data_IF_517613018877
#
_entry.id   IF_517613018877
#
_cell.length_a   1.000
_cell.length_b   1.000
_cell.length_c   1.000
_cell.angle_alpha   90.00
_cell.angle_beta   90.00
_cell.angle_gamma   90.00
#
_symmetry.space_group_name_H-M   'P 1'
#
loop_
_entity.id
_entity.type
_entity.pdbx_description
1 polymer ?
#
# COMPACT_ATOMS: atom_id res chain seq x y z
N UNK A 1 29.91 27.89 -27.49
CA UNK A 1 29.50 26.89 -26.32
C UNK A 1 28.20 27.08 -25.88
N UNK A 2 27.25 26.26 -27.74
CA UNK A 2 26.04 26.83 -27.13
C UNK A 2 24.83 25.00 -26.36
N UNK A 3 24.51 25.76 -25.02
CA UNK A 3 24.31 24.77 -23.98
C UNK A 3 22.84 24.09 -25.11
N UNK A 4 23.70 22.79 -23.82
CA UNK A 4 22.73 21.44 -24.49
C UNK A 4 21.45 21.61 -24.74
N UNK A 5 20.87 21.64 -25.74
CA UNK A 5 19.46 20.57 -25.71
C UNK A 5 19.17 19.72 -24.87
N UNK A 6 18.18 20.10 -23.77
CA UNK A 6 17.93 19.01 -23.05
C UNK A 6 16.26 19.20 -23.22
N UNK A 7 16.73 18.27 -24.25
CA UNK A 7 14.70 17.82 -24.80
C UNK A 7 14.16 17.25 -23.56
N UNK A 8 13.40 18.30 -22.93
CA UNK A 8 12.99 18.01 -21.96
C UNK A 8 11.44 17.36 -22.41
N UNK A 9 11.35 16.17 -22.31
CA UNK A 9 10.01 15.90 -22.54
C UNK A 9 9.54 15.81 -21.36
N UNK A 10 9.10 16.92 -21.03
CA UNK A 10 8.86 17.05 -19.47
C UNK A 10 7.45 18.26 -19.79
N UNK A 11 6.37 17.64 -19.02
CA UNK A 11 5.01 18.69 -18.96
C UNK A 11 5.37 18.92 -17.24
N UNK A 12 4.75 20.52 -17.77
CA UNK A 12 4.75 21.19 -16.14
C UNK A 12 3.17 21.48 -16.34
N UNK A 13 2.42 21.40 -15.46
CA UNK A 13 1.16 22.28 -15.00
C UNK A 13 0.84 22.72 -14.20
N UNK A 14 1.07 24.29 -14.76
CA UNK A 14 1.19 24.91 -13.49
C UNK A 14 -0.42 25.22 -12.63
N UNK A 15 -0.32 25.91 -11.49
CA UNK A 15 -1.32 26.26 -10.46
C UNK A 15 -2.89 27.06 -11.42
N UNK A 16 -3.84 26.57 -11.35
CA UNK A 16 -4.63 26.89 -12.37
C UNK A 16 -5.24 26.61 -13.44
N UNK A 17 -4.18 25.69 -13.81
CA UNK A 17 -4.35 25.28 -15.26
C UNK A 17 -5.26 23.75 -15.02
N UNK A 18 -6.81 23.63 -16.29
CA UNK A 18 -7.86 22.70 -16.12
C UNK A 18 -7.24 22.58 -17.52
N UNK A 19 -6.76 20.65 -17.22
CA UNK A 19 -6.14 20.18 -18.82
C UNK A 19 -7.67 18.89 -18.97
N UNK A 20 -8.20 18.94 -19.94
CA UNK A 20 -9.19 18.00 -20.08
C UNK A 20 -8.82 17.23 -21.43
N UNK A 21 -8.79 15.83 -21.31
CA UNK A 21 -8.74 14.69 -22.21
C UNK A 21 -7.61 13.61 -22.34
N UNK A 22 -6.83 13.38 -22.88
CA UNK A 22 -5.47 12.26 -22.97
C UNK A 22 -4.22 13.03 -23.14
N UNK A 23 -3.55 12.75 -22.45
CA UNK A 23 -2.09 13.35 -21.74
C UNK A 23 -1.35 11.73 -22.03
N UNK A 24 -0.45 12.86 -23.10
CA UNK A 24 1.14 11.49 -23.42
C UNK A 24 2.53 12.35 -23.09
N UNK A 25 2.97 11.71 -21.68
CA UNK A 25 4.55 12.75 -21.52
C UNK A 25 5.49 11.31 -21.85
N UNK A 26 6.56 11.70 -22.61
CA UNK A 26 7.84 10.56 -22.25
C UNK A 26 8.26 10.31 -21.34
N UNK A 27 8.42 11.40 -20.69
CA UNK A 27 9.31 11.77 -19.65
C UNK A 27 8.92 11.97 -18.56
N UNK A 28 8.55 13.26 -17.67
CA UNK A 28 8.08 13.49 -16.61
C UNK A 28 7.26 14.49 -16.40
N UNK A 29 6.10 14.14 -16.11
CA UNK A 29 4.71 15.01 -15.83
C UNK A 29 4.71 15.74 -14.53
N UNK A 30 4.81 17.33 -14.28
CA UNK A 30 4.59 17.45 -13.26
C UNK A 30 3.36 18.19 -12.87
N UNK A 31 2.30 17.92 -12.46
CA UNK A 31 0.89 18.47 -12.15
C UNK A 31 0.74 19.49 -10.95
N UNK A 32 0.51 20.30 -10.74
CA UNK A 32 0.37 21.36 -9.77
C UNK A 32 -1.04 21.68 -10.09
N UNK A 33 -1.62 21.89 -11.26
CA UNK A 33 -3.14 22.02 -11.54
C UNK A 33 -4.47 21.06 -11.43
N UNK A 34 -5.27 21.26 -12.36
CA UNK A 34 -6.79 20.07 -12.20
C UNK A 34 -6.00 19.18 -13.48
N UNK A 35 -6.15 18.18 -13.70
CA UNK A 35 -6.34 17.40 -14.74
C UNK A 35 -7.52 16.10 -14.72
N UNK A 36 -8.22 16.21 -15.48
CA UNK A 36 -9.66 15.55 -16.11
C UNK A 36 -9.30 14.47 -17.35
N UNK A 37 -9.46 13.22 -17.15
CA UNK A 37 -9.21 12.41 -18.27
C UNK A 37 -8.07 11.52 -17.72
N UNK A 38 -6.89 11.25 -18.89
CA UNK A 38 -6.16 9.73 -18.52
C UNK A 38 -5.07 10.32 -19.00
N UNK A 39 -3.90 10.49 -18.23
CA UNK A 39 -2.55 10.82 -18.03
C UNK A 39 -1.31 9.04 -18.39
N UNK A 40 -0.66 9.73 -19.23
CA UNK A 40 0.01 8.14 -19.29
C UNK A 40 1.47 8.92 -19.73
N UNK A 41 2.57 8.51 -18.24
CA UNK A 41 3.95 8.85 -18.23
C UNK A 41 5.19 7.81 -17.93
N UNK A 42 6.16 8.07 -17.81
CA UNK A 42 7.24 7.30 -17.14
C UNK A 42 7.44 7.94 -15.64
N UNK A 43 7.59 8.75 -15.31
CA UNK A 43 7.54 9.54 -14.42
C UNK A 43 6.73 10.61 -13.84
N UNK A 44 5.65 10.77 -12.52
CA UNK A 44 4.20 11.41 -12.24
C UNK A 44 4.53 11.79 -11.07
N UNK A 45 4.74 13.55 -10.98
CA UNK A 45 5.28 14.24 -9.73
C UNK A 45 3.88 14.86 -9.82
N UNK A 46 2.59 14.65 -8.56
CA UNK A 46 1.53 15.45 -8.28
C UNK A 46 1.75 16.34 -6.69
N UNK A 47 1.64 17.47 -7.01
CA UNK A 47 2.24 18.75 -5.89
C UNK A 47 0.92 18.61 -5.77
N UNK A 48 1.25 19.46 -4.28
CA UNK A 48 0.01 19.46 -3.27
C UNK A 48 -1.51 20.35 -3.55
N UNK A 49 -1.17 20.78 -4.75
CA UNK A 49 -2.42 21.69 -5.42
C UNK A 49 -2.46 20.76 -6.68
N UNK A 50 -2.17 19.94 -6.99
CA UNK A 50 -2.51 18.91 -7.87
C UNK A 50 -3.64 18.01 -7.59
N UNK A 51 -4.68 18.14 -8.22
CA UNK A 51 -6.00 17.46 -8.23
C UNK A 51 -6.49 16.39 -9.88
N UNK A 52 -6.26 15.44 -9.55
CA UNK A 52 -6.13 14.68 -11.08
C UNK A 52 -7.45 13.34 -10.86
N UNK A 53 -8.43 13.59 -11.21
CA UNK A 53 -9.70 13.18 -11.78
C UNK A 53 -9.41 12.23 -12.90
N UNK A 54 -9.83 10.64 -13.02
CA UNK A 54 -9.18 9.69 -14.10
C UNK A 54 -8.33 8.63 -14.07
N UNK A 55 -7.68 8.78 -15.39
CA UNK A 55 -6.90 6.98 -15.23
C UNK A 55 -5.35 7.80 -15.30
N UNK A 56 -4.75 7.23 -14.44
CA UNK A 56 -3.39 7.61 -14.22
C UNK A 56 -2.09 6.52 -14.28
N UNK A 57 -1.38 6.14 -15.69
CA UNK A 57 -0.93 5.37 -15.80
C UNK A 57 0.79 5.78 -15.89
N UNK A 58 1.45 5.08 -14.96
CA UNK A 58 3.39 5.23 -15.07
C UNK A 58 3.90 4.37 -14.48
N UNK A 59 5.05 4.51 -14.95
CA UNK A 59 6.07 3.66 -13.83
C UNK A 59 6.49 3.79 -12.52
N UNK A 60 6.74 5.29 -12.26
CA UNK A 60 6.94 5.87 -10.91
C UNK A 60 5.84 6.81 -10.85
N UNK A 61 5.37 6.91 -9.65
CA UNK A 61 4.40 7.88 -9.19
C UNK A 61 4.89 8.70 -7.59
N UNK A 62 4.51 9.90 -7.73
CA UNK A 62 4.91 10.44 -6.14
C UNK A 62 3.33 11.37 -6.51
N UNK A 63 2.73 11.46 -5.02
CA UNK A 63 1.49 12.10 -4.78
C UNK A 63 1.31 12.79 -3.90
N UNK A 64 1.20 13.69 -3.53
CA UNK A 64 1.28 15.02 -2.85
C UNK A 64 -0.09 15.82 -3.01
N UNK A 65 -0.47 15.54 -3.84
CA UNK A 65 -1.97 16.00 -3.69
C UNK A 65 -3.27 15.19 -4.27
N UNK A 66 -4.33 15.67 -4.48
CA UNK A 66 -5.89 15.23 -4.27
C UNK A 66 -5.71 13.65 -5.76
N UNK A 67 -5.67 12.87 -5.82
CA UNK A 67 -5.86 11.55 -7.15
C UNK A 67 -7.22 10.71 -6.79
N UNK A 68 -7.82 11.19 -7.89
CA UNK A 68 -9.24 10.51 -8.07
C UNK A 68 -9.49 8.98 -8.98
N UNK A 69 -10.15 7.94 -8.83
CA UNK A 69 -10.63 7.07 -9.91
C UNK A 69 -9.43 6.08 -9.46
N UNK A 70 -8.54 5.77 -11.04
CA UNK A 70 -8.46 5.12 -11.38
C UNK A 70 -6.55 5.58 -11.83
N UNK A 71 -5.71 4.39 -10.76
CA UNK A 71 -3.95 4.57 -10.45
C UNK A 71 -3.66 3.15 -11.37
N UNK A 72 -2.57 3.08 -12.23
CA UNK A 72 -1.87 2.20 -12.46
C UNK A 72 -0.55 2.50 -12.40
N UNK A 73 0.25 1.88 -11.26
CA UNK A 73 1.94 2.27 -10.95
C UNK A 73 2.42 1.14 -11.65
N UNK A 74 3.32 0.93 -12.15
CA UNK A 74 3.91 -0.10 -12.34
C UNK A 74 5.12 -0.78 -12.03
N UNK A 75 6.10 0.13 -11.40
CA UNK A 75 7.09 -0.08 -10.73
C UNK A 75 6.73 0.10 -8.88
N UNK A 76 7.22 1.88 -8.68
CA UNK A 76 7.16 2.32 -7.35
C UNK A 76 5.82 3.31 -7.35
N UNK A 77 5.17 3.36 -6.37
CA UNK A 77 4.67 4.21 -5.85
C UNK A 77 4.79 4.60 -4.81
N UNK A 78 5.21 5.97 -4.56
CA UNK A 78 5.19 6.51 -3.35
C UNK A 78 3.95 8.10 -3.03
N UNK A 79 3.65 7.95 -1.61
CA UNK A 79 2.55 8.87 -1.10
C UNK A 79 2.88 9.58 -0.18
N UNK A 80 3.01 11.27 -0.44
CA UNK A 80 3.48 11.54 0.85
C UNK A 80 2.73 11.61 1.93
N UNK A 81 3.19 12.46 2.68
CA UNK A 81 2.43 12.99 4.07
C UNK A 81 1.16 13.89 3.54
N UNK A 82 0.93 14.46 2.71
CA UNK A 82 -0.31 15.36 1.86
C UNK A 82 -1.29 14.43 1.30
N UNK A 83 -0.88 13.12 0.62
CA UNK A 83 -1.28 12.77 -0.48
C UNK A 83 -2.68 12.11 -0.05
N UNK A 84 -4.57 12.78 -1.18
CA UNK A 84 -5.15 11.84 -0.56
C UNK A 84 -5.68 11.35 -2.48
N UNK A 85 -5.63 9.47 -1.69
CA UNK A 85 -5.73 8.71 -3.20
C UNK A 85 -6.73 8.18 -2.70
N UNK A 86 -8.51 8.57 -3.69
CA UNK A 86 -9.31 7.67 -3.45
C UNK A 86 -9.87 7.03 -5.24
N UNK A 87 -10.45 5.72 -4.28
CA UNK A 87 -10.59 5.08 -6.07
C UNK A 87 -9.80 4.09 -5.89
N UNK A 88 -9.76 3.28 -7.31
CA UNK A 88 -8.84 2.02 -7.41
C UNK A 88 -7.47 2.02 -7.56
N UNK A 89 -6.47 1.26 -7.11
CA UNK A 89 -4.87 1.77 -7.11
C UNK A 89 -4.55 0.58 -7.24
N UNK A 90 -3.85 0.28 -8.40
CA UNK A 90 -3.29 -0.85 -8.95
C UNK A 90 -1.46 -0.73 -9.06
N UNK A 91 -0.76 -1.77 -8.10
CA UNK A 91 0.16 -1.10 -8.05
C UNK A 91 2.00 -2.60 -7.84
N UNK A 92 2.72 -2.27 -7.99
CA UNK A 92 3.61 -3.80 -7.76
C UNK A 92 4.44 -3.01 -6.71
N UNK A 93 4.80 -2.34 -5.85
CA UNK A 93 5.25 -1.60 -4.40
C UNK A 93 4.99 -0.40 -4.26
N UNK A 94 4.09 -0.16 -3.26
CA UNK A 94 3.56 1.12 -2.56
C UNK A 94 4.59 1.41 -1.11
N UNK A 95 4.65 2.90 -1.10
CA UNK A 95 5.75 3.51 0.57
C UNK A 95 4.42 4.00 0.36
N UNK A 96 3.96 5.00 1.99
CA UNK A 96 3.49 5.54 2.21
C UNK A 96 3.93 6.39 3.33
N UNK A 97 4.08 7.26 3.33
CA UNK A 97 4.55 8.52 4.62
C UNK A 97 3.69 8.94 5.71
N UNK A 98 3.87 9.44 6.74
CA UNK A 98 2.70 9.61 7.85
C UNK A 98 2.46 10.94 6.91
N UNK A 99 0.67 10.56 7.39
CA UNK A 99 -0.44 11.53 7.05
C UNK A 99 -0.95 11.21 5.19
N UNK A 100 -0.13 10.63 4.79
CA UNK A 100 -1.02 9.76 3.42
C UNK A 100 -2.38 8.96 3.96
N UNK A 101 -3.28 9.51 2.99
CA UNK A 101 -4.70 9.18 3.18
C UNK A 101 -4.87 8.49 1.70
N UNK A 102 -5.40 6.84 1.88
CA UNK A 102 -6.13 6.36 1.36
C UNK A 102 -7.10 5.66 1.77
N UNK A 103 -8.47 5.68 0.25
CA UNK A 103 -9.78 5.34 0.73
C UNK A 103 -10.14 4.46 -0.88
N UNK A 104 -9.90 3.24 -0.52
CA UNK A 104 -10.74 2.68 -1.95
C UNK A 104 -10.17 1.41 -1.60
N UNK A 105 -10.07 0.72 -3.60
CA UNK A 105 -9.78 -0.64 -3.47
C UNK A 105 -7.71 -0.81 -3.97
N UNK A 106 -7.45 -1.45 -3.23
CA UNK A 106 -6.03 -1.71 -3.41
C UNK A 106 -5.73 -2.93 -4.38
N UNK A 107 -4.70 -3.25 -5.31
CA UNK A 107 -5.07 -4.37 -6.14
C UNK A 107 -3.70 -4.46 -6.37
N UNK A 108 -2.32 -5.51 -5.61
CA UNK A 108 -1.13 -5.42 -5.93
C UNK A 108 -0.62 -6.54 -7.36
N UNK A 109 -0.42 -5.79 -8.18
CA UNK A 109 -0.09 -6.50 -9.71
C UNK A 109 1.22 -6.73 -9.83
N UNK A 110 1.88 -7.87 -9.27
CA UNK A 110 2.79 -8.76 -9.70
C UNK A 110 3.91 -9.17 -8.54
N UNK A 111 2.74 -9.43 -7.18
CA UNK A 111 3.47 -9.97 -6.30
C UNK A 111 3.57 -11.80 -6.15
N UNK A 112 4.58 -12.50 -6.66
CA UNK A 112 4.63 -13.72 -6.15
C UNK A 112 4.66 -13.66 -5.22
N UNK A 113 3.95 -14.59 -4.47
CA UNK A 113 3.54 -14.70 -2.93
C UNK A 113 5.12 -14.64 -1.93
N UNK A 114 5.07 -13.42 -1.77
CA UNK A 114 6.31 -13.47 -0.38
C UNK A 114 5.83 -13.37 0.83
N UNK A 115 5.55 -14.95 1.20
CA UNK A 115 5.46 -15.50 2.19
C UNK A 115 7.31 -15.49 2.59
N UNK A 116 7.20 -14.90 4.08
CA UNK A 116 8.37 -14.57 5.09
C UNK A 116 8.78 -15.91 5.12
N UNK A 117 10.00 -16.23 3.84
CA UNK A 117 10.67 -17.34 4.33
C UNK A 117 11.82 -17.07 5.07
N UNK A 118 11.94 -17.18 6.16
CA UNK A 118 12.74 -16.76 7.57
C UNK A 118 12.97 -16.18 8.57
N UNK A 119 11.61 -16.49 9.52
CA UNK A 119 12.27 -16.75 11.03
C UNK A 119 11.51 -17.93 11.55
N UNK A 120 12.51 -18.80 12.01
CA UNK A 120 11.73 -20.49 12.48
C UNK A 120 10.29 -20.46 13.39
N UNK A 121 9.82 -21.93 12.58
CA UNK A 121 8.49 -22.17 13.33
C UNK A 121 9.42 -22.61 15.00
N UNK A 122 9.16 -21.87 16.35
CA UNK A 122 9.27 -22.53 17.51
C UNK A 122 7.45 -22.87 17.25
N UNK A 123 7.59 -24.11 17.60
CA UNK A 123 6.61 -24.79 17.86
C UNK A 123 5.90 -24.76 19.11
N UNK A 124 4.23 -23.97 19.10
CA UNK A 124 3.66 -24.27 20.03
C UNK A 124 1.94 -24.66 19.79
N UNK A 125 2.03 -25.85 19.36
CA UNK A 125 0.73 -27.20 18.88
C UNK A 125 0.15 -26.58 20.34
N UNK A 126 -1.44 -25.65 19.71
CA UNK A 126 -2.36 -25.97 21.17
C UNK A 126 -3.14 -27.02 20.71
N UNK A 127 -2.14 -27.91 21.51
CA UNK A 127 -3.02 -29.63 21.71
C UNK A 127 -3.93 -29.61 22.65
N UNK A 128 -5.23 -29.05 22.51
CA UNK A 128 -5.95 -30.19 23.43
C UNK A 128 -6.29 -31.30 22.63
N UNK A 129 -6.38 -32.19 23.61
CA UNK A 129 -7.16 -33.22 24.20
C UNK A 129 -6.95 -33.50 25.98
N UNK A 130 -8.14 -33.53 26.47
CA UNK A 130 -8.54 -34.51 27.95
C UNK A 130 -7.81 -36.09 27.60
N UNK A 131 -7.57 -36.71 28.60
CA UNK A 131 -8.06 -37.30 29.39
C UNK A 131 -7.01 -38.01 30.18
N UNK A 132 -6.94 -38.31 31.54
CA UNK A 132 -6.05 -38.82 32.55
C UNK A 132 -5.59 -40.24 32.05
N UNK A 133 -4.44 -40.80 32.70
CA UNK A 133 -4.34 -42.13 32.94
C UNK A 133 -4.19 -42.31 34.62
N UNK A 134 -5.01 -43.18 34.99
CA UNK A 134 -5.12 -43.64 36.06
C UNK A 134 -3.90 -44.96 36.78
N UNK A 135 -3.31 -44.94 37.95
CA UNK A 135 -2.49 -46.11 38.32
C UNK A 135 -1.07 -45.52 38.49
N UNK A 136 -0.53 -45.57 39.52
CA UNK A 136 -0.91 -46.56 40.90
C UNK A 136 0.68 -46.40 42.02
N UNK A 137 0.06 -46.38 43.39
CA UNK A 137 0.53 -47.17 44.30
C UNK A 137 1.70 -45.52 45.30
N UNK A 138 1.01 -45.78 46.35
CA UNK A 138 1.07 -46.90 47.55
C UNK A 138 0.77 -46.05 48.86
N UNK A 139 -0.02 -45.96 49.53
CA UNK A 139 -0.52 -46.25 51.25
C UNK A 139 0.43 -45.53 51.77
N UNK A 140 0.27 -45.42 53.46
CA UNK A 140 -1.17 -44.75 54.23
C UNK A 140 -0.90 -43.99 55.28
N UNK A 141 -1.52 -43.82 56.55
CA UNK A 141 -3.24 -43.57 56.63
C UNK A 141 -2.70 -42.23 57.95
N UNK A 142 -4.15 -41.32 58.05
CA UNK A 142 -4.67 -41.50 59.70
C UNK A 142 -5.81 -40.51 59.79
N UNK A 143 -6.87 -40.92 60.33
CA UNK A 143 -7.74 -40.37 61.26
C UNK A 143 -8.57 -39.59 60.93
N UNK A 144 -10.03 -38.85 61.48
CA UNK A 144 -10.78 -39.23 62.18
C UNK A 144 -12.18 -39.03 61.70
N UNK A 145 -13.27 -40.06 61.82
CA UNK A 145 -14.01 -40.20 62.73
C UNK A 145 -15.25 -39.17 62.65
N UNK A 146 -16.26 -39.37 63.04
CA UNK A 146 -17.74 -39.38 63.42
C UNK A 146 -18.58 -38.23 62.54
N UNK A 147 -19.58 -38.09 62.55
CA UNK A 147 -20.67 -39.33 62.13
C UNK A 147 -22.13 -38.43 62.09
N UNK A 148 -23.18 -39.15 62.24
CA UNK A 148 -24.76 -38.73 61.51
C UNK A 148 -25.04 -37.79 62.18
N UNK A 149 -25.96 -37.22 61.50
CA UNK A 149 -27.43 -36.61 61.62
C UNK A 149 -28.10 -36.23 61.01
#
# INVERSE_FOLDING_TARGET
MATNMDQSNNLVIGNGVTFKGTLNVPKKATIYGTVDGELTAEEIFIGQSGKITGKVTARSIEVEGELHQVIHCRDHLHIRATGKVSGKLEYSQIQIERGGEFRGEMQQVGAAPVYPSGSAPIAAKPGSPTTPPTSGATTPPSTNKDAST
#
